data_IF_543782436916
#
_entry.id   IF_543782436916
#
_cell.length_a   1.000
_cell.length_b   1.000
_cell.length_c   1.000
_cell.angle_alpha   90.00
_cell.angle_beta   90.00
_cell.angle_gamma   90.00
#
_symmetry.space_group_name_H-M   'P 1'
#
loop_
_entity.id
_entity.type
_entity.pdbx_description
1 polymer ?
#
# COMPACT_ATOMS: atom_id res chain seq x y z
N UNK A 1 -13.89 -10.79 -10.30
CA UNK A 1 -13.96 -9.52 -11.16
C UNK A 1 -12.19 -9.19 -10.53
N UNK A 2 -11.63 -8.97 -11.24
CA UNK A 2 -10.41 -8.12 -10.71
C UNK A 2 -10.67 -6.70 -10.02
N UNK A 3 -11.92 -5.85 -10.57
CA UNK A 3 -11.41 -4.50 -10.06
C UNK A 3 -12.65 -5.22 -8.78
N UNK A 4 -13.71 -5.35 -8.56
CA UNK A 4 -14.55 -5.95 -7.36
C UNK A 4 -13.48 -5.93 -6.10
N UNK A 5 -12.50 -6.93 -7.00
CA UNK A 5 -11.33 -7.51 -5.53
C UNK A 5 -10.24 -5.95 -5.27
N UNK A 6 -9.91 -5.46 -6.33
CA UNK A 6 -9.31 -4.31 -5.94
C UNK A 6 -10.38 -3.52 -4.98
N UNK A 7 -11.55 -2.96 -5.35
CA UNK A 7 -12.60 -2.37 -4.65
C UNK A 7 -12.12 -2.95 -3.00
N UNK A 8 -12.66 -4.15 -3.02
CA UNK A 8 -12.90 -4.59 -1.55
C UNK A 8 -11.32 -5.03 -0.02
N UNK A 9 -10.60 -4.41 -0.97
CA UNK A 9 -8.69 -4.69 -0.94
C UNK A 9 -8.77 -3.27 -0.54
N UNK A 10 -8.80 -2.53 -1.22
CA UNK A 10 -8.70 -1.05 -1.10
C UNK A 10 -9.95 -0.62 -0.11
N UNK A 11 -11.12 -1.06 0.38
CA UNK A 11 -11.71 -0.71 1.44
C UNK A 11 -11.02 -1.34 2.64
N UNK A 12 -10.24 -2.46 2.43
CA UNK A 12 -9.81 -3.11 3.45
C UNK A 12 -8.18 -2.28 4.24
N UNK A 13 -7.48 -1.48 3.00
CA UNK A 13 -6.51 -0.68 3.22
C UNK A 13 -7.02 0.49 4.27
N UNK A 14 -7.90 1.08 3.81
CA UNK A 14 -8.62 2.48 4.11
C UNK A 14 -8.88 2.04 5.54
N UNK A 15 -9.67 0.83 5.95
CA UNK A 15 -9.81 0.71 7.57
C UNK A 15 -8.66 0.47 8.08
N UNK A 16 -7.43 -0.24 7.47
CA UNK A 16 -6.34 0.16 8.50
C UNK A 16 -5.56 1.89 8.66
N UNK A 17 -6.20 2.38 7.60
CA UNK A 17 -5.79 4.20 7.16
C UNK A 17 -6.74 4.58 9.01
N UNK A 18 -7.83 4.42 9.16
CA UNK A 18 -8.56 4.70 9.94
C UNK A 18 -7.73 4.47 11.09
N UNK A 19 -7.05 2.96 11.41
CA UNK A 19 -6.35 2.92 12.91
C UNK A 19 -5.29 3.47 12.90
N UNK A 20 -4.63 4.01 11.84
CA UNK A 20 -3.67 4.39 11.94
C UNK A 20 -3.83 5.84 12.20
N UNK A 21 -5.37 6.92 12.12
CA UNK A 21 -5.75 8.22 12.39
C UNK A 21 -5.96 7.96 13.72
N UNK A 22 -6.68 6.96 14.00
CA UNK A 22 -7.23 6.93 15.56
C UNK A 22 -5.85 6.62 16.61
N UNK A 23 -4.54 6.48 16.53
CA UNK A 23 -3.58 6.21 17.01
C UNK A 23 -2.80 7.35 17.07
N UNK A 24 -3.15 8.49 16.02
CA UNK A 24 -2.58 10.23 15.99
C UNK A 24 -1.28 9.98 14.78
N UNK A 25 -1.32 8.65 14.13
CA UNK A 25 -0.35 8.80 12.74
C UNK A 25 -1.37 9.36 11.27
N UNK A 26 -0.46 9.46 11.04
CA UNK A 26 -0.82 9.75 9.88
C UNK A 26 -1.84 8.86 8.35
N UNK A 27 -2.68 9.18 8.10
CA UNK A 27 -3.71 8.11 7.64
C UNK A 27 -3.46 7.40 6.80
N UNK A 28 -2.34 6.75 6.45
CA UNK A 28 -2.38 5.34 5.87
C UNK A 28 -2.18 4.22 5.82
N UNK A 29 -2.88 3.18 5.06
CA UNK A 29 -3.52 1.75 4.96
C UNK A 29 -2.55 1.06 4.65
N UNK A 30 -2.19 -0.24 3.93
CA UNK A 30 -1.94 -1.26 3.29
C UNK A 30 -1.90 -2.43 3.60
N UNK A 31 -2.28 -3.25 2.46
CA UNK A 31 -2.17 -4.80 2.57
C UNK A 31 -1.93 -5.64 1.36
N UNK A 32 -1.16 -6.65 2.01
CA UNK A 32 -0.28 -7.64 0.62
C UNK A 32 -1.36 -8.72 0.35
N UNK A 33 -1.92 -9.00 -0.70
CA UNK A 33 -2.97 -9.67 -0.74
C UNK A 33 -2.01 -10.89 -2.13
N UNK A 34 -2.28 -12.60 -1.69
CA UNK A 34 -1.65 -13.37 -3.06
C UNK A 34 -2.92 -13.42 -4.00
N UNK A 35 -2.22 -14.26 -4.86
CA UNK A 35 -3.18 -14.12 -6.40
C UNK A 35 -4.65 -15.43 -5.92
N UNK A 36 -4.37 -16.03 -4.58
CA UNK A 36 -6.11 -16.42 -4.27
C UNK A 36 -6.40 -15.60 -3.27
N UNK A 37 -5.92 -14.21 -3.15
CA UNK A 37 -7.07 -13.40 -2.11
C UNK A 37 -6.45 -13.59 -0.92
N UNK A 38 -5.69 -13.87 -0.47
CA UNK A 38 -5.27 -14.50 1.08
C UNK A 38 -4.46 -13.37 1.12
N UNK A 39 -4.82 -12.45 2.82
CA UNK A 39 -3.70 -11.68 2.76
C UNK A 39 -2.71 -11.89 3.62
N UNK A 40 -1.50 -11.81 3.13
CA UNK A 40 -0.20 -12.13 3.70
C UNK A 40 0.09 -11.09 5.23
N UNK A 41 -0.09 -9.94 4.74
CA UNK A 41 -0.07 -8.76 5.23
C UNK A 41 -0.60 -7.51 5.84
N UNK A 42 -0.58 -7.28 6.58
CA UNK A 42 -1.17 -5.64 6.58
C UNK A 42 -0.14 -4.55 7.21
N UNK A 43 -0.50 -3.24 7.16
CA UNK A 43 0.07 -2.28 7.70
C UNK A 43 -0.67 -0.96 7.61
N UNK A 44 -0.41 0.16 8.54
CA UNK A 44 -0.35 1.34 8.72
C UNK A 44 0.69 1.72 8.85
N UNK A 45 0.35 3.50 9.49
CA UNK A 45 1.96 4.33 9.58
C UNK A 45 1.84 4.25 10.90
N UNK A 46 3.33 3.89 11.39
CA UNK A 46 3.62 3.81 12.57
C UNK A 46 4.74 4.46 13.08
N UNK A 47 5.22 5.67 12.01
CA UNK A 47 6.30 6.28 12.43
C UNK A 47 6.63 7.39 13.58
N UNK A 48 5.45 7.69 14.37
CA UNK A 48 5.62 8.34 15.49
C UNK A 48 5.84 7.25 16.53
N UNK A 49 5.09 6.39 16.48
CA UNK A 49 4.46 5.30 18.00
C UNK A 49 5.79 4.56 17.75
N UNK A 50 6.27 4.04 16.89
CA UNK A 50 7.38 3.44 17.09
C UNK A 50 9.09 4.62 16.89
N UNK A 51 9.01 5.65 16.69
CA UNK A 51 10.31 6.46 16.27
C UNK A 51 10.90 5.66 15.80
N UNK A 52 10.19 5.39 14.48
CA UNK A 52 10.94 4.45 12.62
C UNK A 52 10.40 5.61 11.91
N UNK A 53 11.62 6.45 11.07
CA UNK A 53 11.00 7.03 10.06
C UNK A 53 11.14 6.13 8.74
N UNK A 54 10.99 4.98 9.12
CA UNK A 54 10.38 4.13 7.74
C UNK A 54 9.36 3.59 7.75
N UNK A 55 8.52 3.44 8.88
CA UNK A 55 7.47 2.53 9.28
C UNK A 55 6.26 3.21 8.32
N UNK A 56 6.45 3.58 7.60
CA UNK A 56 5.37 3.55 6.27
C UNK A 56 4.51 2.38 6.90
N UNK A 57 2.89 2.68 6.33
CA UNK A 57 2.35 1.64 5.90
C UNK A 57 2.85 0.37 5.11
N UNK A 58 3.34 1.12 3.87
CA UNK A 58 3.85 -0.24 2.92
C UNK A 58 4.93 -1.09 3.56
N UNK A 59 5.63 -0.20 4.31
CA UNK A 59 6.74 -1.07 4.96
C UNK A 59 6.15 -2.01 6.00
N UNK A 60 5.76 -1.26 6.76
CA UNK A 60 4.89 -2.56 7.99
C UNK A 60 4.31 -3.62 7.08
N UNK A 61 3.33 -3.49 6.48
CA UNK A 61 2.90 -4.74 5.46
C UNK A 61 3.85 -5.24 5.00
N UNK A 62 5.04 -5.15 4.30
CA UNK A 62 5.88 -6.32 3.42
C UNK A 62 6.53 -6.78 4.81
N UNK A 63 7.01 -6.10 5.49
CA UNK A 63 7.79 -6.84 6.78
C UNK A 63 7.09 -7.59 7.21
N UNK A 64 5.68 -7.38 7.81
CA UNK A 64 4.48 -8.52 8.31
C UNK A 64 4.54 -9.70 6.90
N UNK A 65 4.19 -9.26 5.57
CA UNK A 65 3.73 -10.28 4.68
C UNK A 65 5.15 -11.23 4.89
N UNK A 66 6.27 -11.07 4.90
CA UNK A 66 7.76 -11.21 4.70
C UNK A 66 7.92 -12.43 5.59
N UNK A 67 7.58 -12.04 7.11
CA UNK A 67 7.84 -12.38 8.19
C UNK A 67 6.67 -13.77 8.37
N UNK A 68 5.29 -13.90 7.81
CA UNK A 68 4.39 -14.35 7.82
C UNK A 68 4.53 -15.51 6.91
N UNK A 69 4.93 -15.20 5.55
CA UNK A 69 5.13 -16.61 4.58
C UNK A 69 6.60 -17.13 4.80
N UNK A 70 7.43 -16.15 5.47
CA UNK A 70 9.27 -16.66 5.75
C UNK A 70 9.92 -16.78 4.46
N UNK A 71 9.78 -15.33 3.91
CA UNK A 71 10.19 -15.21 2.40
C UNK A 71 10.64 -13.96 2.21
N UNK A 72 11.49 -13.45 1.80
CA UNK A 72 11.51 -11.71 1.59
C UNK A 72 11.21 -11.51 0.01
N UNK A 73 10.71 -12.40 -0.77
CA UNK A 73 10.44 -12.18 -2.30
C UNK A 73 8.98 -12.61 -2.04
N UNK A 74 7.91 -11.68 -2.01
CA UNK A 74 6.71 -11.37 -2.50
C UNK A 74 6.33 -11.58 -3.70
N UNK A 75 6.48 -12.89 -4.03
CA UNK A 75 6.19 -13.31 -5.44
C UNK A 75 4.58 -13.33 -5.43
N UNK A 76 3.81 -12.93 -6.90
CA UNK A 76 2.72 -13.65 -6.75
C UNK A 76 1.85 -12.46 -6.26
N UNK A 77 2.09 -11.30 -5.33
CA UNK A 77 1.64 -10.55 -4.81
C UNK A 77 0.94 -9.38 -5.57
N UNK A 78 -0.57 -8.45 -5.01
CA UNK A 78 -0.66 -7.77 -5.09
C UNK A 78 -0.70 -6.98 -3.74
N UNK A 79 0.23 -5.47 -3.59
CA UNK A 79 -0.46 -4.50 -2.83
C UNK A 79 -1.36 -3.62 -3.06
N UNK A 80 -2.22 -3.52 -2.59
CA UNK A 80 -3.06 -1.93 -2.28
C UNK A 80 -2.68 -1.26 -1.13
N UNK A 81 -2.77 0.15 -1.17
CA UNK A 81 -2.00 1.06 -0.64
C UNK A 81 -2.60 2.02 -0.62
N UNK A 82 -3.73 3.07 0.42
CA UNK A 82 -3.91 4.17 0.44
C UNK A 82 -3.95 5.40 -0.60
N UNK A 83 -2.53 5.58 -0.36
CA UNK A 83 -2.01 6.81 -0.72
C UNK A 83 -1.11 6.40 -1.58
N UNK A 84 -0.57 6.92 -2.78
CA UNK A 84 0.37 6.52 -3.70
C UNK A 84 1.90 6.49 -2.84
N UNK A 85 2.42 5.25 -3.62
CA UNK A 85 3.99 5.15 -2.64
C UNK A 85 5.03 6.41 -2.79
N UNK A 86 5.88 6.88 -1.50
CA UNK A 86 7.17 7.91 -1.70
C UNK A 86 8.13 6.89 -2.57
N UNK A 87 8.96 7.44 -2.52
CA UNK A 87 10.58 6.70 -3.31
C UNK A 87 11.28 5.87 -2.59
N UNK A 88 11.08 6.11 -1.17
CA UNK A 88 11.37 4.72 -0.26
C UNK A 88 10.52 3.75 -0.61
N UNK A 89 9.22 3.63 -0.07
CA UNK A 89 8.48 3.09 -0.60
C UNK A 89 8.18 2.24 -1.99
N UNK A 90 8.35 3.02 -2.69
CA UNK A 90 8.56 2.47 -4.48
C UNK A 90 9.45 1.71 -4.17
N UNK A 91 10.51 2.21 -3.57
CA UNK A 91 11.91 1.19 -3.17
C UNK A 91 11.89 -0.14 -3.17
N UNK A 92 11.67 -0.32 -1.85
CA UNK A 92 10.85 -1.36 -1.22
C UNK A 92 9.89 -2.28 -1.85
N UNK A 93 9.18 -1.64 -2.51
CA UNK A 93 7.80 -2.42 -3.51
C UNK A 93 8.87 -3.43 -5.00
N UNK A 94 9.81 -2.66 -4.96
CA UNK A 94 10.28 -3.13 -6.23
C UNK A 94 11.26 -4.05 -5.39
N UNK A 95 12.13 -4.29 -4.53
CA UNK A 95 12.87 -5.01 -3.83
C UNK A 95 12.43 -6.28 -3.68
N UNK A 96 11.06 -6.25 -3.49
CA UNK A 96 10.21 -6.94 -2.72
C UNK A 96 9.13 -8.41 -3.91
N UNK A 97 9.94 -8.06 -5.17
CA UNK A 97 9.20 -8.53 -6.36
C UNK A 97 7.67 -8.50 -6.40
N UNK A 98 6.89 -7.67 -6.09
CA UNK A 98 5.86 -7.39 -5.61
C UNK A 98 5.36 -7.21 -7.17
N UNK A 99 4.30 -8.36 -7.37
CA UNK A 99 3.90 -8.29 -8.98
C UNK A 99 2.64 -7.07 -9.53
N UNK A 100 2.26 -6.53 -8.51
CA UNK A 100 1.30 -5.52 -9.01
C UNK A 100 0.81 -4.49 -7.58
N UNK A 101 0.89 -3.40 -7.98
CA UNK A 101 0.79 -2.11 -6.82
C UNK A 101 -1.07 -1.55 -7.59
N UNK A 102 -1.62 -1.51 -5.90
CA UNK A 102 -2.61 -0.60 -6.71
C UNK A 102 -2.91 0.29 -5.60
N UNK A 103 -3.20 1.57 -6.00
CA UNK A 103 -2.84 2.87 -4.84
C UNK A 103 -4.08 3.84 -5.28
N UNK A 104 -4.44 4.11 -3.85
CA UNK A 104 -5.77 5.34 -4.36
C UNK A 104 -5.51 6.52 -4.50
N UNK A 105 -5.41 7.39 -3.72
CA UNK A 105 -4.71 8.92 -3.36
C UNK A 105 -3.61 8.83 -4.42
N UNK A 106 -3.58 10.10 -5.36
CA UNK A 106 -2.04 10.69 -5.63
C UNK A 106 -1.86 11.34 -4.69
N UNK A 107 -0.81 11.40 -4.62
CA UNK A 107 0.50 11.96 -3.86
C UNK A 107 1.06 12.48 -4.33
N UNK A 108 1.23 14.41 -4.77
CA UNK A 108 1.50 15.01 -5.58
C UNK A 108 2.61 16.45 -4.91
N UNK A 109 2.72 15.52 -4.10
CA UNK A 109 3.95 16.39 -3.15
C UNK A 109 5.31 15.23 -3.11
N UNK A 110 4.94 14.35 -2.96
CA UNK A 110 6.00 13.03 -2.69
C UNK A 110 5.75 11.83 -3.15
N UNK A 111 4.41 11.34 -4.30
CA UNK A 111 4.19 10.51 -4.94
C UNK A 111 5.18 9.94 -5.70
N UNK A 112 5.54 9.15 -6.07
CA UNK A 112 6.61 8.20 -7.16
C UNK A 112 5.83 7.15 -7.88
N UNK A 113 4.92 7.15 -8.40
CA UNK A 113 4.27 6.38 -9.05
C UNK A 113 3.43 7.12 -10.05
N UNK A 114 3.72 8.35 -10.50
CA UNK A 114 3.56 9.36 -11.75
C UNK A 114 2.57 10.39 -11.12
N UNK A 115 3.01 11.11 -9.90
CA UNK A 115 2.47 12.64 -9.24
C UNK A 115 3.86 13.47 -9.49
N UNK A 116 4.41 13.20 -8.21
CA UNK A 116 5.96 13.60 -8.32
C UNK A 116 7.32 13.32 -9.31
N UNK A 117 7.49 11.98 -9.03
CA UNK A 117 8.13 11.06 -9.78
C UNK A 117 7.85 9.74 -10.21
N UNK A 118 8.27 9.57 -11.12
CA UNK A 118 8.26 8.39 -12.14
C UNK A 118 9.17 6.98 -11.79
N UNK A 119 8.83 6.85 -10.61
CA UNK A 119 10.08 5.75 -10.14
C UNK A 119 9.83 4.32 -11.05
N UNK A 120 8.95 3.56 -11.53
CA UNK A 120 8.66 2.43 -12.04
C UNK A 120 8.57 2.56 -13.84
N UNK A 121 8.86 3.78 -13.88
CA UNK A 121 8.91 4.14 -15.64
C UNK A 121 10.21 3.28 -16.19
N UNK A 122 11.05 2.80 -15.55
CA UNK A 122 12.37 2.43 -16.08
C UNK A 122 12.43 0.82 -15.35
N UNK A 123 11.30 0.05 -14.85
CA UNK A 123 11.69 -1.34 -13.95
C UNK A 123 10.28 -1.97 -14.22
N UNK A 124 9.46 -1.51 -15.33
CA UNK A 124 7.95 -2.19 -15.78
C UNK A 124 7.24 -2.77 -15.16
N UNK A 125 7.25 -2.18 -13.49
CA UNK A 125 6.55 -2.59 -12.85
C UNK A 125 4.85 -2.46 -13.08
N UNK A 126 4.16 -3.67 -12.83
CA UNK A 126 2.73 -3.26 -13.16
C UNK A 126 2.03 -2.48 -11.95
N UNK A 127 1.47 -1.61 -11.89
CA UNK A 127 0.46 -0.49 -11.42
C UNK A 127 -0.16 0.38 -11.65
N UNK A 128 -1.31 0.18 -11.01
CA UNK A 128 -2.40 1.21 -11.30
C UNK A 128 -3.27 1.64 -10.09
N UNK A 129 -3.96 2.64 -10.07
CA UNK A 129 -4.56 3.88 -9.44
C UNK A 129 -6.04 3.69 -9.61
N UNK A 130 -6.38 3.72 -8.55
CA UNK A 130 -7.90 3.31 -7.94
C UNK A 130 -8.46 4.19 -7.75
N UNK A 131 -10.11 4.73 -7.92
CA UNK A 131 -9.99 5.73 -7.83
C UNK A 131 -10.79 6.04 -6.01
N UNK A 132 -10.05 6.67 -4.95
CA UNK A 132 -9.75 6.71 -3.65
C UNK A 132 -11.04 7.39 -3.51
N UNK A 133 -11.10 8.79 -4.07
CA UNK A 133 -12.38 9.59 -4.17
C UNK A 133 -13.56 9.24 -4.11
N UNK A 134 -14.02 7.90 -4.85
CA UNK A 134 -14.94 7.29 -5.05
C UNK A 134 -15.31 6.55 -4.08
N UNK A 135 -14.65 5.90 -3.39
CA UNK A 135 -14.78 5.24 -2.24
C UNK A 135 -14.56 5.42 -0.58
N UNK A 136 -14.03 6.72 -0.31
CA UNK A 136 -13.98 7.82 0.53
C UNK A 136 -15.08 8.81 0.95
N UNK A 137 -16.24 7.90 -0.50
CA UNK A 137 -17.64 8.74 -0.43
C UNK A 137 -18.48 8.15 0.31
N UNK A 138 -17.92 7.22 0.61
CA UNK A 138 -18.71 6.05 1.26
C UNK A 138 -18.70 6.14 2.60
N UNK A 139 -17.44 6.55 3.23
CA UNK A 139 -17.38 6.38 4.64
C UNK A 139 -17.50 7.90 5.56
N UNK A 140 -16.87 8.77 4.48
CA UNK A 140 -17.11 10.30 5.33
C UNK A 140 -18.95 11.05 4.97
N UNK A 141 -19.23 10.75 5.66
CA UNK A 141 -20.86 11.27 5.50
C UNK A 141 -20.92 13.19 6.28
#
# INVERSE_FOLDING_TARGET
>A
MRSDLDEKFMQHALMLADRAEALGEIPVGAVLVDDEGNILGEGWNLSIIENDPTAHAEIVALRNAAQNIQNYRLLNTTLYVTLEPCTMCAGAILHSRIKRLVFGASDYKTGAVGSRFHFFDDYKMNHTSVSYTHLRAHETS
#
